data_IF_871195761801
#
_entry.id   IF_871195761801
#
_cell.length_a   1.000
_cell.length_b   1.000
_cell.length_c   1.000
_cell.angle_alpha   90.00
_cell.angle_beta   90.00
_cell.angle_gamma   90.00
#
_symmetry.space_group_name_H-M   'P 1'
#
loop_
_entity.id
_entity.type
_entity.pdbx_description
1 polymer ?
#
# COMPACT_ATOMS: atom_id res chain seq x y z
N UNK A 1 -11.88 -10.29 16.50
CA UNK A 1 -10.58 -10.06 15.26
C UNK A 1 -10.60 -7.80 14.89
N UNK A 2 -11.78 -7.53 14.23
CA UNK A 2 -12.14 -6.37 14.29
C UNK A 2 -11.31 -5.20 15.41
N UNK A 3 -11.85 -5.39 16.38
CA UNK A 3 -11.43 -4.81 18.06
C UNK A 3 -9.69 -5.10 17.82
N UNK A 4 -9.02 -6.07 17.87
CA UNK A 4 -7.33 -6.33 18.11
C UNK A 4 -7.40 -5.53 17.22
N UNK A 5 -7.70 -5.64 15.94
CA UNK A 5 -7.04 -5.00 14.79
C UNK A 5 -6.97 -3.28 14.86
N UNK A 6 -7.90 -2.30 15.24
CA UNK A 6 -7.82 -1.57 15.54
C UNK A 6 -7.21 -0.97 16.82
N UNK A 7 -7.27 -1.83 17.48
CA UNK A 7 -6.13 -1.52 18.58
C UNK A 7 -4.44 -2.00 18.47
N UNK A 8 -4.25 -2.48 17.86
CA UNK A 8 -3.37 -2.84 17.34
C UNK A 8 -2.70 -1.44 15.91
N UNK A 9 -3.14 -1.07 15.44
CA UNK A 9 -3.55 -0.11 14.73
C UNK A 9 -3.16 1.10 14.92
N UNK A 10 -3.70 1.33 16.18
CA UNK A 10 -3.72 2.51 17.20
C UNK A 10 -2.35 3.08 17.69
N UNK A 11 -1.54 1.88 17.82
CA UNK A 11 -0.16 2.24 18.51
C UNK A 11 0.77 2.06 18.07
N UNK A 12 0.73 2.13 16.14
CA UNK A 12 1.75 2.01 15.38
C UNK A 12 1.59 3.40 14.96
N UNK A 13 3.30 3.54 14.98
CA UNK A 13 3.27 5.12 14.19
C UNK A 13 2.65 5.44 12.74
N UNK A 14 2.31 6.82 12.53
CA UNK A 14 2.45 7.19 10.86
C UNK A 14 3.26 6.71 9.79
N UNK A 15 2.83 6.59 8.49
CA UNK A 15 3.56 6.48 7.77
C UNK A 15 4.98 7.62 7.72
N UNK A 16 6.54 6.94 7.73
CA UNK A 16 7.33 8.27 7.40
C UNK A 16 7.17 8.96 6.40
N UNK A 17 6.74 8.65 5.13
CA UNK A 17 6.29 8.99 3.94
C UNK A 17 5.30 10.41 4.11
N UNK A 18 4.30 10.37 4.92
CA UNK A 18 2.85 11.23 4.97
C UNK A 18 3.88 12.12 5.79
N UNK A 19 4.64 11.65 7.32
CA UNK A 19 5.31 12.71 7.84
C UNK A 19 6.25 14.02 7.18
N UNK A 20 7.03 13.24 6.25
CA UNK A 20 7.85 13.71 5.50
C UNK A 20 7.24 14.99 4.76
N UNK A 21 6.20 14.66 3.82
CA UNK A 21 5.42 15.13 2.78
C UNK A 21 5.16 16.39 3.75
N UNK A 22 4.35 16.62 5.26
CA UNK A 22 4.05 17.45 5.75
C UNK A 22 4.95 18.28 6.69
N UNK A 23 6.08 17.92 6.12
CA UNK A 23 7.25 18.54 6.84
C UNK A 23 7.72 18.70 7.96
N UNK A 24 7.11 17.54 8.34
CA UNK A 24 7.39 16.92 10.03
C UNK A 24 8.86 15.99 10.13
N UNK A 25 9.85 15.91 10.02
CA UNK A 25 10.89 15.70 9.82
C UNK A 25 11.59 14.92 11.05
N UNK A 26 11.23 15.38 12.06
CA UNK A 26 11.52 14.95 13.46
C UNK A 26 10.52 13.51 13.92
N UNK A 27 9.25 13.88 13.39
CA UNK A 27 8.51 12.49 13.50
C UNK A 27 8.10 11.61 12.44
N UNK A 28 8.80 11.86 11.05
CA UNK A 28 9.20 11.01 10.24
C UNK A 28 10.92 9.87 10.62
N UNK A 29 11.41 10.81 11.32
CA UNK A 29 13.01 10.03 11.23
C UNK A 29 12.64 9.16 12.24
N UNK A 30 11.31 9.24 13.52
CA UNK A 30 11.11 8.82 14.51
C UNK A 30 10.22 7.65 14.26
N UNK A 31 9.19 7.59 12.75
CA UNK A 31 8.24 6.22 12.92
C UNK A 31 9.50 5.83 12.17
N UNK A 32 10.25 6.10 11.20
CA UNK A 32 11.24 5.19 9.71
C UNK A 32 12.29 4.71 11.23
N UNK A 33 12.86 4.86 12.43
CA UNK A 33 13.34 4.25 13.72
C UNK A 33 12.57 3.26 14.01
N UNK A 34 10.92 3.35 14.26
CA UNK A 34 10.23 2.58 14.37
C UNK A 34 9.97 1.11 13.55
N UNK A 35 9.52 1.69 12.05
CA UNK A 35 9.58 0.52 11.46
C UNK A 35 10.88 -0.13 10.76
N UNK A 36 12.46 0.03 11.32
CA UNK A 36 13.73 -0.10 11.40
C UNK A 36 13.93 -1.03 12.56
N UNK A 37 13.48 -0.88 13.43
CA UNK A 37 13.42 -1.81 14.46
C UNK A 37 14.92 -1.16 15.08
N UNK A 38 14.84 0.46 14.99
CA UNK A 38 16.68 0.85 15.58
C UNK A 38 15.96 1.42 16.84
N UNK A 39 16.39 0.45 17.54
CA UNK A 39 15.82 1.10 19.28
C UNK A 39 17.48 2.00 19.98
N UNK A 40 18.24 1.72 19.54
CA UNK A 40 19.95 2.26 20.22
C UNK A 40 20.06 3.74 19.53
N UNK A 41 20.73 4.92 19.98
CA UNK A 41 21.59 6.02 19.47
C UNK A 41 22.22 5.39 17.89
N UNK A 42 21.61 5.50 16.81
CA UNK A 42 22.27 4.83 15.89
C UNK A 42 24.12 4.92 15.56
N UNK A 43 24.75 4.69 15.50
CA UNK A 43 25.85 4.44 14.85
C UNK A 43 25.77 6.01 14.11
N UNK A 44 27.16 6.55 13.98
CA UNK A 44 27.00 8.21 12.54
C UNK A 44 26.14 7.94 11.21
N UNK A 45 27.13 6.30 11.20
CA UNK A 45 27.01 5.83 9.57
C UNK A 45 25.25 5.18 9.10
N UNK A 46 25.17 4.79 10.48
CA UNK A 46 23.03 4.24 10.44
C UNK A 46 22.23 5.66 10.16
N UNK A 47 22.59 6.82 11.10
CA UNK A 47 21.83 8.06 11.58
C UNK A 47 22.17 8.82 9.46
N UNK A 48 23.29 8.94 9.53
CA UNK A 48 23.73 9.52 7.78
C UNK A 48 22.72 8.57 6.70
N UNK A 49 22.82 7.62 6.60
CA UNK A 49 21.78 6.69 6.39
C UNK A 49 20.44 6.58 6.07
N UNK A 50 19.83 6.94 7.06
CA UNK A 50 18.74 7.48 7.57
C UNK A 50 18.41 8.30 7.26
N UNK A 51 18.89 9.48 7.23
CA UNK A 51 18.89 11.10 7.06
C UNK A 51 18.79 11.17 5.18
N UNK A 52 19.63 10.20 4.64
CA UNK A 52 19.35 10.08 3.14
C UNK A 52 18.33 9.44 2.73
N UNK A 53 17.52 8.17 3.34
CA UNK A 53 16.44 7.39 2.60
C UNK A 53 15.10 8.80 3.08
N UNK A 54 15.20 9.50 4.32
CA UNK A 54 14.22 10.20 4.61
C UNK A 54 14.23 11.56 3.93
N UNK A 55 15.49 11.88 2.97
CA UNK A 55 15.60 12.71 2.20
C UNK A 55 15.19 12.41 0.71
N UNK A 56 15.29 11.06 0.30
CA UNK A 56 14.75 10.46 -0.82
C UNK A 56 12.97 9.85 -0.98
N UNK A 57 12.88 9.94 0.28
CA UNK A 57 11.17 9.85 0.93
C UNK A 57 10.57 11.35 0.70
N UNK A 58 11.46 12.67 0.60
CA UNK A 58 10.81 13.73 0.64
C UNK A 58 10.81 14.20 -0.68
N UNK A 59 11.89 14.06 -1.29
CA UNK A 59 12.04 14.37 -2.73
C UNK A 59 11.26 13.20 -3.11
N UNK A 60 10.36 13.64 -4.11
CA UNK A 60 9.61 12.97 -4.89
C UNK A 60 10.08 12.03 -5.97
N UNK A 61 10.19 10.77 -5.80
CA UNK A 61 11.36 9.46 -6.26
C UNK A 61 10.72 10.14 -7.83
N UNK A 62 11.82 10.67 -8.42
CA UNK A 62 11.82 10.75 -9.87
C UNK A 62 10.57 9.77 -10.93
N UNK A 63 9.71 9.94 -11.10
CA UNK A 63 9.15 9.47 -12.06
C UNK A 63 8.05 10.38 -12.71
N UNK A 64 9.30 11.37 -13.40
CA UNK A 64 8.51 12.68 -14.57
C UNK A 64 8.17 13.78 -13.45
N UNK A 65 8.59 15.04 -13.95
CA UNK A 65 8.82 16.63 -13.83
C UNK A 65 7.29 16.68 -13.15
N UNK A 66 6.95 16.56 -11.87
CA UNK A 66 5.77 17.16 -11.72
C UNK A 66 5.98 17.31 -10.46
N UNK A 67 6.30 18.40 -10.39
CA UNK A 67 6.28 19.59 -9.08
C UNK A 67 4.80 18.97 -8.57
N UNK A 68 5.06 18.75 -6.89
CA UNK A 68 3.48 18.22 -6.67
C UNK A 68 3.20 19.77 -6.21
N UNK A 69 2.49 20.11 -7.39
CA UNK A 69 1.69 21.38 -7.55
C UNK A 69 0.35 20.85 -6.72
N UNK A 70 0.30 21.56 -5.75
CA UNK A 70 -1.24 21.24 -4.82
C UNK A 70 -2.40 21.50 -6.36
N UNK A 71 -2.39 21.38 -7.82
CA UNK A 71 -3.09 21.63 -8.44
C UNK A 71 -3.81 20.01 -7.88
N UNK A 72 -5.47 20.12 -7.82
CA UNK A 72 -6.64 19.30 -7.73
C UNK A 72 -6.40 18.90 -9.12
N UNK A 73 -6.17 16.92 -9.14
CA UNK A 73 -5.95 16.24 -10.02
C UNK A 73 -7.39 16.36 -10.62
N UNK A 74 -7.10 16.55 -11.98
CA UNK A 74 -8.35 16.79 -12.78
C UNK A 74 -8.35 15.71 -13.92
N UNK A 75 -9.99 15.43 -14.39
CA UNK A 75 -10.26 14.46 -15.43
C UNK A 75 -9.19 14.17 -16.21
N UNK A 76 -8.31 15.10 -16.78
CA UNK A 76 -7.24 15.69 -17.86
C UNK A 76 -6.37 14.75 -17.89
N UNK A 77 -5.59 14.49 -16.97
CA UNK A 77 -4.93 13.71 -16.00
C UNK A 77 -4.59 12.42 -16.33
N UNK A 78 -5.93 11.93 -16.51
CA UNK A 78 -6.07 10.54 -17.15
C UNK A 78 -5.85 10.14 -18.59
N UNK A 79 -6.12 11.34 -18.91
CA UNK A 79 -6.49 10.97 -20.74
C UNK A 79 -5.46 11.30 -20.87
N UNK A 80 -3.78 11.09 -20.35
CA UNK A 80 -2.59 10.83 -20.91
C UNK A 80 -2.39 9.41 -20.82
N UNK A 81 -1.26 9.69 -22.72
CA UNK A 81 -1.33 8.37 -23.40
C UNK A 81 -0.12 7.17 -21.83
N UNK A 82 0.63 8.18 -21.04
CA UNK A 82 1.54 6.87 -20.06
C UNK A 82 0.11 6.91 -19.15
N UNK A 83 -0.49 7.72 -18.73
CA UNK A 83 -1.27 7.67 -17.27
C UNK A 83 -2.69 6.34 -17.74
N UNK A 84 -2.78 6.52 -18.79
CA UNK A 84 -3.70 5.57 -19.76
C UNK A 84 -3.37 4.23 -19.84
N UNK A 85 -2.24 3.64 -20.18
CA UNK A 85 -1.67 2.79 -19.95
C UNK A 85 -1.17 1.98 -18.97
N UNK A 86 -0.97 2.86 -17.68
CA UNK A 86 -0.47 2.44 -16.57
C UNK A 86 -1.87 1.63 -16.01
N UNK A 87 -3.01 2.79 -16.07
CA UNK A 87 -4.40 2.26 -15.74
C UNK A 87 -5.25 1.46 -16.55
N UNK A 88 -4.91 1.15 -17.62
CA UNK A 88 -5.10 -0.24 -18.03
C UNK A 88 -4.34 -1.54 -17.51
N UNK A 89 -3.19 -1.37 -17.32
CA UNK A 89 -2.26 -2.15 -16.82
C UNK A 89 -3.05 -2.48 -15.46
N UNK A 90 -2.95 -2.13 -14.73
CA UNK A 90 -3.43 -1.79 -13.46
C UNK A 90 -5.22 -2.63 -13.37
N UNK A 91 -6.09 -1.84 -14.05
CA UNK A 91 -7.33 -2.33 -14.51
C UNK A 91 -7.49 -3.84 -15.28
N UNK A 92 -6.43 -4.38 -16.04
CA UNK A 92 -6.13 -5.67 -16.17
C UNK A 92 -6.45 -6.34 -15.62
N UNK A 93 -4.96 -6.18 -14.20
CA UNK A 93 -4.64 -7.08 -13.33
C UNK A 93 -5.82 -7.08 -12.45
N UNK A 94 -6.69 -6.10 -12.12
CA UNK A 94 -7.82 -6.18 -10.69
C UNK A 94 -9.02 -7.18 -11.59
N UNK A 95 -9.14 -6.88 -13.00
CA UNK A 95 -10.42 -7.37 -13.62
C UNK A 95 -9.70 -9.04 -13.63
N UNK A 96 -8.33 -9.37 -14.22
CA UNK A 96 -8.13 -10.77 -14.07
C UNK A 96 -8.00 -11.47 -12.35
N UNK A 97 -7.69 -11.11 -11.91
CA UNK A 97 -7.62 -10.99 -10.08
C UNK A 97 -9.39 -11.25 -9.58
N UNK A 98 -10.38 -10.53 -10.01
CA UNK A 98 -11.72 -10.38 -9.69
C UNK A 98 -12.45 -11.86 -10.34
N UNK A 99 -12.24 -12.07 -11.88
CA UNK A 99 -12.52 -12.87 -12.85
C UNK A 99 -12.31 -14.00 -12.79
N UNK A 100 -11.15 -14.30 -11.93
CA UNK A 100 -10.43 -15.70 -11.72
C UNK A 100 -11.29 -16.60 -10.71
N UNK A 101 -12.30 -16.31 -10.61
CA UNK A 101 -13.34 -17.00 -9.75
C UNK A 101 -13.73 -16.96 -8.38
N UNK A 102 -12.35 -16.68 -7.83
CA UNK A 102 -11.84 -17.18 -6.02
C UNK A 102 -13.10 -16.82 -5.45
N UNK A 103 -14.07 -15.82 -5.66
CA UNK A 103 -15.04 -15.32 -5.25
C UNK A 103 -16.16 -16.51 -5.19
N UNK A 104 -16.56 -16.58 -6.52
CA UNK A 104 -17.48 -17.88 -6.74
C UNK A 104 -17.01 -19.00 -5.47
N UNK A 105 -16.11 -19.30 -5.86
CA UNK A 105 -15.48 -20.70 -5.21
C UNK A 105 -15.82 -20.62 -3.65
N UNK A 106 -15.10 -19.10 -3.15
CA UNK A 106 -15.59 -19.35 -1.26
C UNK A 106 -16.69 -18.58 -1.07
N UNK A 107 -18.26 -18.28 -1.91
CA UNK A 107 -19.38 -18.29 -1.37
C UNK A 107 -19.74 -19.21 -1.94
N UNK A 108 -20.06 -20.20 -3.04
CA UNK A 108 -20.54 -21.56 -3.61
C UNK A 108 -20.02 -22.48 -3.52
N UNK A 109 -18.55 -23.13 -2.77
CA UNK A 109 -17.94 -24.36 -2.86
C UNK A 109 -18.63 -25.09 -3.02
N UNK A 110 -19.57 -25.16 -2.00
CA UNK A 110 -20.56 -26.12 -1.33
C UNK A 110 -21.54 -26.61 -2.46
N UNK A 111 -22.19 -25.33 -2.65
CA UNK A 111 -23.27 -25.77 -4.05
C UNK A 111 -22.15 -26.30 -5.39
N UNK A 112 -21.44 -25.93 -5.64
CA UNK A 112 -20.71 -26.93 -6.80
C UNK A 112 -19.81 -27.95 -6.56
N UNK A 113 -19.23 -28.24 -5.51
CA UNK A 113 -19.31 -29.59 -4.80
C UNK A 113 -20.63 -30.73 -5.27
N UNK A 114 -21.69 -30.30 -4.54
CA UNK A 114 -22.78 -30.93 -4.47
C UNK A 114 -23.38 -30.96 -6.00
N UNK A 115 -23.32 -30.26 -7.10
CA UNK A 115 -24.06 -30.24 -8.41
C UNK A 115 -22.83 -31.06 -9.34
N UNK A 116 -21.41 -31.09 -8.75
CA UNK A 116 -20.75 -31.65 -10.13
C UNK A 116 -20.30 -33.45 -9.13
N UNK A 117 -21.50 -34.18 -8.40
CA UNK A 117 -21.60 -35.06 -7.70
C UNK A 117 -20.68 -35.29 -6.04
N UNK A 118 -20.06 -34.42 -6.16
CA UNK A 118 -18.89 -34.91 -4.83
C UNK A 118 -19.72 -35.78 -4.09
N UNK A 119 -19.65 -36.53 -3.00
CA UNK A 119 -20.00 -36.94 -2.15
C UNK A 119 -19.16 -36.13 -0.56
N UNK A 120 -18.84 -35.20 -0.88
CA UNK A 120 -18.11 -34.07 0.16
C UNK A 120 -19.80 -33.24 0.90
N UNK A 121 -19.59 -33.86 1.95
CA UNK A 121 -21.29 -32.66 2.68
C UNK A 121 -20.56 -31.38 2.56
N UNK A 122 -21.78 -30.43 2.43
CA UNK A 122 -21.55 -28.94 2.22
C UNK A 122 -21.61 -28.13 3.17
N UNK A 123 -21.27 -28.87 4.49
CA UNK A 123 -20.76 -28.17 6.28
C UNK A 123 -19.87 -29.09 6.51
N UNK A 124 -18.50 -28.41 6.40
CA UNK A 124 -17.25 -28.61 7.98
C UNK A 124 -17.26 -27.29 8.29
#
# INVERSE_FOLDING_TARGET
LPIVFVGCFWFMPETPQHLAQRHKLSEAEDALRYYRNIRTRPSKDLSEQLQLELHKLRAPEKADDVAIDDSTVTWADFADRKTRKALLIGLGVLMCNQGCGCFALLNYTAMIFEKSGSSLPPTV
#
